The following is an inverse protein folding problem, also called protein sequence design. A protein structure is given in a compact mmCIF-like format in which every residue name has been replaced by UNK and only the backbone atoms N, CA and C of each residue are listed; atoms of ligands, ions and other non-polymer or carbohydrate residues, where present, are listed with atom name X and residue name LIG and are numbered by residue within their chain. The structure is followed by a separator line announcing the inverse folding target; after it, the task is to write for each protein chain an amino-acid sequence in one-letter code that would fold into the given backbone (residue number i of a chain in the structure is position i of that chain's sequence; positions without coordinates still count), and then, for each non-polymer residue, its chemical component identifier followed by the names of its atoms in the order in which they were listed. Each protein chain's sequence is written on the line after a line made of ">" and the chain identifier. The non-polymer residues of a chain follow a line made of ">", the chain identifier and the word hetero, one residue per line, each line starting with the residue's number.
data_IF_242848529320
#
_entry.id   IF_242848529320
#
_cell.length_a   1.000
_cell.length_b   1.000
_cell.length_c   1.000
_cell.angle_alpha   90.00
_cell.angle_beta   90.00
_cell.angle_gamma   90.00
#
_symmetry.space_group_name_H-M   'P 1'
#
loop_
_entity.id
_entity.type
_entity.pdbx_description
1 polymer ?
#
# COMPACT_ATOMS: atom_id res chain seq x y z
N UNK A 1 -0.69 -12.57 -22.00
CA UNK A 1 -1.88 -12.58 -21.87
C UNK A 1 -2.47 -11.64 -21.00
N UNK A 2 -3.19 -10.67 -22.33
CA UNK A 2 -3.78 -9.29 -21.74
C UNK A 2 -4.94 -9.81 -21.16
N UNK A 3 -5.37 -9.54 -19.45
CA UNK A 3 -6.61 -9.42 -19.39
C UNK A 3 -6.67 -8.00 -19.52
N UNK A 4 -7.23 -7.67 -20.30
CA UNK A 4 -7.43 -6.09 -20.91
C UNK A 4 -8.79 -5.63 -20.62
N UNK A 5 -9.48 -5.98 -19.20
CA UNK A 5 -10.56 -5.45 -18.54
C UNK A 5 -10.52 -5.05 -17.37
N UNK A 6 -9.55 -5.21 -16.61
CA UNK A 6 -9.95 -4.61 -14.93
C UNK A 6 -9.53 -3.02 -15.10
N UNK A 7 -10.79 -2.45 -14.42
CA UNK A 7 -11.15 -0.90 -14.21
C UNK A 7 -10.74 -1.01 -13.12
N UNK A 8 -9.86 -0.05 -12.77
CA UNK A 8 -9.65 0.76 -11.57
C UNK A 8 -10.87 1.58 -11.00
N UNK A 9 -11.22 1.00 -10.00
CA UNK A 9 -12.31 1.96 -9.26
C UNK A 9 -11.94 3.17 -8.79
N UNK A 10 -13.15 4.73 -8.69
CA UNK A 10 -12.45 5.64 -8.29
C UNK A 10 -12.34 5.50 -6.78
N UNK A 11 -13.37 4.99 -6.52
CA UNK A 11 -13.15 4.51 -4.97
C UNK A 11 -13.61 2.87 -4.65
N UNK A 12 -13.01 2.77 -3.18
CA UNK A 12 -13.31 1.58 -2.04
C UNK A 12 -13.29 1.83 -0.95
N UNK A 13 -15.14 2.08 -0.52
CA UNK A 13 -14.82 1.71 0.57
C UNK A 13 -14.66 0.74 1.50
N UNK A 14 -14.00 1.17 2.45
CA UNK A 14 -13.60 -0.33 3.79
C UNK A 14 -14.12 -0.06 4.95
N UNK A 15 -14.29 1.47 5.50
CA UNK A 15 -15.34 1.59 6.69
C UNK A 15 -16.26 2.64 6.76
N UNK A 16 -17.07 3.32 7.29
CA UNK A 16 -17.83 4.14 7.52
C UNK A 16 -16.71 5.45 7.51
N UNK A 17 -15.40 5.23 8.03
CA UNK A 17 -14.55 6.29 8.20
C UNK A 17 -13.38 6.06 7.26
N UNK A 18 -13.02 4.82 6.69
CA UNK A 18 -12.15 4.90 5.66
C UNK A 18 -12.65 4.21 4.30
N UNK A 19 -11.35 5.42 3.26
CA UNK A 19 -12.21 4.47 1.68
C UNK A 19 -10.47 4.30 1.01
N UNK A 20 -10.31 4.33 -0.14
CA UNK A 20 -9.24 4.01 -0.84
C UNK A 20 -9.97 5.47 -2.03
N UNK A 21 -9.10 6.25 -2.22
CA UNK A 21 -9.53 6.98 -3.46
C UNK A 21 -8.66 6.53 -4.83
N UNK A 22 -8.84 6.88 -5.64
CA UNK A 22 -8.14 6.44 -7.10
C UNK A 22 -7.07 7.63 -6.76
N UNK A 23 -5.82 7.83 -7.64
CA UNK A 23 -4.57 8.42 -7.90
C UNK A 23 -5.23 9.21 -9.33
N UNK A 24 -5.32 10.97 -9.29
CA UNK A 24 -5.43 11.40 -10.01
C UNK A 24 -4.90 12.28 -10.55
N UNK A 25 -3.53 11.62 -10.50
CA UNK A 25 -2.29 12.46 -10.99
C UNK A 25 -1.99 13.76 -10.18
N UNK A 26 -2.38 13.77 -8.92
CA UNK A 26 -1.96 14.63 -7.81
C UNK A 26 -1.78 14.34 -6.86
N UNK A 27 -0.04 14.32 -6.10
CA UNK A 27 0.29 14.08 -5.14
C UNK A 27 1.15 14.86 -3.89
N UNK A 28 1.40 16.62 -4.29
CA UNK A 28 2.34 17.10 -4.29
C UNK A 28 1.82 17.27 -2.28
N UNK A 29 0.77 17.21 -1.55
CA UNK A 29 0.79 16.94 -0.54
C UNK A 29 1.22 15.70 0.17
N UNK A 30 1.82 14.66 -0.06
CA UNK A 30 2.28 13.37 -0.03
C UNK A 30 3.71 13.62 0.06
N UNK A 31 4.24 14.33 0.27
CA UNK A 31 5.95 15.14 -0.50
C UNK A 31 6.14 15.30 1.29
N UNK A 32 5.22 15.87 2.15
CA UNK A 32 5.23 15.78 3.10
C UNK A 32 5.63 14.19 4.13
N UNK A 33 4.97 13.60 3.86
CA UNK A 33 5.08 12.16 4.17
C UNK A 33 6.76 11.65 4.37
N UNK A 34 7.60 12.10 2.75
CA UNK A 34 8.51 11.89 3.18
C UNK A 34 9.73 12.89 3.11
N UNK A 35 9.38 13.60 3.89
CA UNK A 35 10.48 14.21 5.07
C UNK A 35 10.85 13.54 5.99
N UNK A 36 10.44 12.94 6.52
CA UNK A 36 10.63 11.83 7.76
C UNK A 36 11.44 10.91 7.67
N UNK A 37 12.61 11.10 8.51
CA UNK A 37 13.37 9.96 8.31
C UNK A 37 13.09 8.65 8.54
N UNK A 38 12.05 8.55 9.57
CA UNK A 38 11.60 7.07 9.86
C UNK A 38 10.64 6.48 8.75
N UNK A 39 10.15 7.33 8.07
CA UNK A 39 9.26 7.26 6.51
C UNK A 39 10.05 6.35 5.86
N UNK A 40 11.03 7.36 5.34
CA UNK A 40 12.15 7.08 4.63
C UNK A 40 12.99 5.72 4.31
N UNK A 41 13.10 5.79 5.80
CA UNK A 41 14.29 4.39 6.23
C UNK A 41 13.09 3.21 5.84
N UNK A 42 11.58 3.18 6.43
CA UNK A 42 10.65 2.00 6.37
C UNK A 42 10.83 1.97 4.93
N UNK A 43 10.33 3.30 4.06
CA UNK A 43 10.21 2.42 2.30
C UNK A 43 11.52 2.56 1.72
N UNK A 44 12.86 3.04 1.86
CA UNK A 44 14.00 3.05 0.94
C UNK A 44 14.81 2.38 1.40
N UNK A 45 14.93 2.50 3.09
CA UNK A 45 15.73 1.97 3.56
C UNK A 45 17.41 3.24 3.30
N UNK A 46 16.81 4.44 2.85
CA UNK A 46 18.01 5.55 2.99
C UNK A 46 17.05 6.51 3.76
N UNK A 47 18.23 7.44 4.35
CA UNK A 47 17.65 8.52 5.06
C UNK A 47 18.01 10.26 4.21
N UNK A 48 17.31 10.04 2.74
CA UNK A 48 17.31 10.85 1.51
C UNK A 48 15.62 11.48 1.78
N UNK A 49 15.66 12.43 2.38
CA UNK A 49 14.35 13.37 1.42
C UNK A 49 13.83 13.56 0.34
N UNK A 50 12.60 13.27 0.00
CA UNK A 50 12.17 13.53 -1.34
C UNK A 50 12.33 14.52 -1.62
N UNK A 51 12.80 15.00 -3.32
CA UNK A 51 12.02 16.49 -4.14
C UNK A 51 10.58 16.10 -4.69
N UNK A 52 10.40 16.79 -5.24
CA UNK A 52 8.77 16.55 -6.12
C UNK A 52 9.06 15.53 -6.95
N UNK A 53 10.52 16.00 -8.03
CA UNK A 53 10.86 14.96 -9.23
C UNK A 53 10.82 13.34 -8.33
N UNK A 54 11.33 13.35 -6.78
CA UNK A 54 11.52 11.99 -6.97
C UNK A 54 9.86 11.57 -6.63
N UNK A 55 9.30 12.46 -6.14
CA UNK A 55 7.84 11.81 -5.53
C UNK A 55 7.05 11.76 -7.16
N UNK A 56 7.43 12.33 -7.71
CA UNK A 56 6.54 12.43 -8.93
C UNK A 56 6.90 10.99 -9.72
N UNK A 57 8.34 10.80 -10.02
CA UNK A 57 8.49 9.39 -10.68
C UNK A 57 8.26 8.01 -9.38
N UNK A 58 8.41 8.27 -8.31
CA UNK A 58 7.54 7.30 -7.32
C UNK A 58 6.06 6.71 -7.82
N UNK A 59 5.17 7.92 -8.03
CA UNK A 59 3.57 8.13 -8.19
C UNK A 59 3.69 7.56 -9.62
N UNK A 60 4.17 8.18 -10.57
CA UNK A 60 4.35 7.64 -11.88
C UNK A 60 4.61 6.06 -12.01
N UNK A 61 5.89 5.81 -11.72
CA UNK A 61 5.86 4.45 -11.18
C UNK A 61 4.97 3.43 -10.79
N UNK A 62 4.47 3.57 -9.82
CA UNK A 62 3.22 3.01 -8.73
C UNK A 62 2.43 3.16 -9.86
N UNK A 63 1.35 4.04 -10.27
CA UNK A 63 0.11 4.04 -11.22
C UNK A 63 0.90 3.15 -12.65
N UNK A 64 1.76 3.17 -12.91
CA UNK A 64 1.82 2.67 -13.67
C UNK A 64 1.95 0.92 -13.56
N UNK A 65 2.37 0.29 -12.77
CA UNK A 65 2.41 -1.15 -12.13
C UNK A 65 1.38 -1.57 -11.21
N UNK A 66 0.44 -0.88 -11.15
CA UNK A 66 -0.83 -1.31 -10.38
C UNK A 66 -1.88 -0.53 -9.69
N UNK A 67 -3.16 -0.64 -9.09
CA UNK A 67 -4.08 0.15 -8.86
C UNK A 67 -3.26 1.17 -7.85
N UNK A 68 -3.14 2.22 -8.26
CA UNK A 68 -2.70 3.34 -6.74
C UNK A 68 -3.87 3.73 -6.32
N UNK A 69 -3.93 4.35 -5.09
CA UNK A 69 -4.83 4.70 -4.18
C UNK A 69 -4.14 5.34 -3.16
N UNK A 70 -4.93 6.78 -2.92
CA UNK A 70 -4.53 7.45 -1.77
C UNK A 70 -5.75 6.59 -0.30
N UNK A 71 -5.35 6.15 0.72
CA UNK A 71 -5.97 6.05 1.95
C UNK A 71 -6.36 7.31 2.38
N UNK A 72 -7.65 7.28 2.71
CA UNK A 72 -8.92 8.31 2.99
C UNK A 72 -9.21 8.03 4.11
N UNK A 73 -9.08 9.11 5.55
CA UNK A 73 -9.84 9.08 6.70
C UNK A 73 -10.78 10.35 6.92
N UNK A 74 -12.02 9.58 7.08
CA UNK A 74 -12.92 10.93 7.89
C UNK A 74 -13.15 11.52 8.78
N UNK A 75 -12.99 12.68 8.90
CA UNK A 75 -12.85 13.54 10.35
C UNK A 75 -13.83 14.70 10.04
N UNK A 76 -14.76 14.94 10.80
CA UNK A 76 -16.06 16.14 10.62
C UNK A 76 -16.68 15.81 9.37
N UNK A 77 -16.96 15.00 9.24
CA UNK A 77 -17.40 14.51 7.36
C UNK A 77 -16.62 15.26 6.14
N UNK A 78 -15.06 15.56 6.43
CA UNK A 78 -14.24 15.58 5.23
C UNK A 78 -13.49 14.37 5.43
N UNK A 79 -12.91 14.12 3.99
CA UNK A 79 -12.10 13.22 3.69
C UNK A 79 -10.86 13.63 4.14
N UNK A 80 -9.99 13.25 4.53
CA UNK A 80 -8.27 13.86 4.17
C UNK A 80 -7.37 12.75 4.33
N UNK A 81 -6.12 12.76 3.39
CA UNK A 81 -5.09 11.69 2.94
C UNK A 81 -4.48 11.16 4.34
N UNK A 82 -4.13 10.16 4.30
CA UNK A 82 -3.27 10.02 5.47
C UNK A 82 -2.51 8.70 5.33
N UNK A 83 -2.26 8.35 4.13
CA UNK A 83 -1.39 7.32 3.23
C UNK A 83 -1.75 6.86 1.63
N UNK A 84 -1.05 6.27 0.92
CA UNK A 84 -1.10 5.79 -0.07
C UNK A 84 -0.81 3.77 0.16
N UNK A 85 -1.42 3.74 -1.06
CA UNK A 85 -1.45 2.01 -1.43
C UNK A 85 -1.59 1.49 -2.97
N UNK A 86 -0.50 1.18 -3.62
CA UNK A 86 -0.61 0.89 -4.97
C UNK A 86 -0.83 -1.25 -4.58
N UNK A 87 -2.07 -1.55 -5.05
CA UNK A 87 -2.63 -3.01 -5.20
C UNK A 87 -2.42 -3.48 -7.22
N UNK A 88 -1.33 -4.78 -6.83
CA UNK A 88 -1.15 -5.39 -7.84
C UNK A 88 -0.95 -7.32 -7.42
N UNK A 89 -1.05 -7.88 -8.59
CA UNK A 89 -1.20 -9.13 -8.48
C UNK A 89 0.37 -9.43 -7.38
N UNK A 90 1.61 -8.87 -7.97
CA UNK A 90 3.05 -8.96 -7.90
C UNK A 90 3.24 -8.62 -6.71
N UNK A 91 2.65 -7.19 -5.90
CA UNK A 91 2.98 -6.22 -4.80
C UNK A 91 1.98 -5.10 -4.54
N UNK A 92 2.38 -4.86 -3.21
CA UNK A 92 1.36 -4.08 -2.26
C UNK A 92 1.99 -3.22 -1.32
N UNK A 93 2.72 -2.04 -2.15
CA UNK A 93 3.29 -1.28 -0.89
C UNK A 93 2.35 -0.65 -0.81
N UNK A 94 2.40 -0.32 0.30
CA UNK A 94 1.65 0.77 1.45
C UNK A 94 2.57 1.34 2.50
N UNK A 95 1.92 2.48 2.48
CA UNK A 95 2.45 3.40 3.17
C UNK A 95 1.39 4.65 4.08
N UNK A 96 1.63 4.28 5.65
CA UNK A 96 0.55 5.43 6.55
C UNK A 96 1.30 6.39 6.82
N UNK A 97 1.05 7.37 5.76
CA UNK A 97 2.16 8.84 5.98
C UNK A 97 1.68 9.39 6.84
N UNK A 98 0.68 9.75 7.24
CA UNK A 98 0.39 10.46 8.72
C UNK A 98 0.21 9.91 9.94
N UNK A 99 1.63 9.73 10.35
CA UNK A 99 1.87 9.49 12.03
C UNK A 99 0.85 8.60 12.90
N UNK A 100 -0.16 10.63 13.16
CA UNK A 100 -1.16 10.07 14.23
C UNK A 100 -2.41 8.76 13.69
N UNK A 101 -2.13 8.05 12.69
CA UNK A 101 -2.69 7.32 12.18
C UNK A 101 -2.24 5.49 12.21
N UNK A 102 -1.14 5.53 12.69
CA UNK A 102 -0.03 4.66 12.64
C UNK A 102 -0.67 3.48 13.86
N UNK A 103 -0.83 2.32 14.01
CA UNK A 103 -1.60 1.66 15.25
C UNK A 103 -2.52 1.45 15.16
N UNK A 104 -3.56 1.91 14.75
CA UNK A 104 -4.70 1.83 14.76
C UNK A 104 -5.71 0.71 13.58
N UNK A 105 -4.65 -0.28 13.05
CA UNK A 105 -4.94 -1.26 12.11
C UNK A 105 -5.88 -0.89 11.16
N UNK A 106 -5.32 0.72 10.30
CA UNK A 106 -6.04 1.00 9.28
C UNK A 106 -5.10 -0.01 8.28
N UNK A 107 -4.04 -0.15 8.20
CA UNK A 107 -3.31 -0.85 7.44
C UNK A 107 -4.01 -1.89 7.05
N UNK A 108 -4.01 -2.53 8.63
CA UNK A 108 -5.10 -3.99 8.16
C UNK A 108 -6.26 -3.98 7.48
N UNK A 109 -7.16 -3.20 7.92
CA UNK A 109 -8.17 -2.84 7.13
C UNK A 109 -8.00 -2.81 5.48
N UNK A 110 -7.64 -2.04 5.38
CA UNK A 110 -7.02 -1.78 3.63
C UNK A 110 -6.37 -2.88 3.35
N UNK A 111 -5.36 -3.72 3.49
CA UNK A 111 -4.73 -5.35 2.69
C UNK A 111 -6.21 -6.14 3.04
N UNK A 112 -6.87 -5.92 4.04
CA UNK A 112 -7.99 -7.08 3.44
C UNK A 112 -8.97 -6.61 3.01
N UNK A 113 -9.52 -5.58 2.31
CA UNK A 113 -10.10 -5.07 1.10
C UNK A 113 -9.51 -5.17 0.26
N UNK A 114 -8.45 -5.38 -0.46
CA UNK A 114 -7.38 -5.66 -1.21
C UNK A 114 -7.23 -6.92 -1.90
N UNK A 115 -7.43 -7.87 -0.51
CA UNK A 115 -7.05 -9.10 -0.68
C UNK A 115 -8.55 -9.65 -1.55
N UNK A 116 -9.84 -8.93 -0.35
CA UNK A 116 -10.99 -9.42 -1.11
C UNK A 116 -10.85 -9.04 -2.90
N UNK A 117 -10.60 -8.09 -3.24
CA UNK A 117 -10.63 -7.31 -4.18
C UNK A 117 -9.34 -7.99 -5.21
N UNK A 118 -8.35 -8.46 -4.87
CA UNK A 118 -7.56 -9.67 -6.07
C UNK A 118 -8.75 -11.08 -5.61
N UNK A 119 -9.32 -11.49 -5.00
CA UNK A 119 -10.24 -12.60 -5.38
C UNK A 119 -11.57 -12.47 -6.15
N UNK A 120 -11.75 -11.11 -6.10
CA UNK A 120 -12.50 -10.83 -7.61
C UNK A 120 -12.26 -10.60 -8.28
N UNK A 121 -10.62 -10.45 -9.06
CA UNK A 121 -10.48 -10.54 -9.88
C UNK A 121 -9.70 -11.55 -10.69
N UNK A 122 -10.03 -13.05 -9.93
CA UNK A 122 -9.53 -14.12 -10.33
C UNK A 122 -7.79 -14.23 -10.07
N UNK A 123 -7.67 -13.40 -8.95
CA UNK A 123 -6.67 -14.08 -8.59
C UNK A 123 -6.23 -15.29 -7.68
N UNK A 124 -5.17 -16.09 -7.81
CA UNK A 124 -4.72 -17.19 -6.73
C UNK A 124 -4.08 -16.96 -5.54
N UNK A 125 -3.04 -16.10 -5.73
CA UNK A 125 -2.17 -15.62 -5.01
C UNK A 125 -1.84 -14.04 -5.08
N UNK A 126 -1.40 -13.63 -4.20
CA UNK A 126 -1.09 -12.37 -3.74
C UNK A 126 0.45 -12.38 -3.52
N UNK A 127 1.07 -11.55 -3.95
CA UNK A 127 3.01 -11.18 -3.40
C UNK A 127 3.09 -9.87 -2.71
N UNK A 128 3.79 -9.79 -2.08
CA UNK A 128 4.22 -8.34 -1.56
C UNK A 128 6.69 -8.92 -1.90
N UNK A 129 6.69 -7.67 -2.09
CA UNK A 129 8.04 -8.19 -3.32
C UNK A 129 9.06 -8.18 -2.01
N UNK A 130 9.16 -7.05 -1.30
CA UNK A 130 9.93 -7.25 -0.12
C UNK A 130 9.85 -6.23 0.64
N UNK A 131 10.08 -6.92 2.26
CA UNK A 131 9.87 -5.90 3.45
C UNK A 131 10.82 -6.11 4.18
N UNK A 132 11.63 -4.81 4.61
CA UNK A 132 12.79 -4.72 5.08
C UNK A 132 12.82 -5.60 6.10
N UNK A 133 14.18 -6.46 6.83
CA UNK A 133 14.22 -6.56 8.28
C UNK A 133 13.85 -5.94 9.46
N UNK A 134 13.90 -4.85 9.61
CA UNK A 134 13.59 -3.67 10.53
C UNK A 134 11.92 -2.85 10.09
N UNK A 135 11.67 -3.37 9.04
CA UNK A 135 10.14 -3.14 9.15
C UNK A 135 9.23 -3.58 10.28
N UNK A 136 9.39 -4.09 10.96
CA UNK A 136 8.73 -4.75 11.72
C UNK A 136 7.02 -4.45 11.70
N UNK A 137 6.80 -3.55 11.43
CA UNK A 137 5.48 -3.17 11.29
C UNK A 137 4.40 -3.50 10.45
N UNK A 138 5.40 -3.85 9.24
CA UNK A 138 4.86 -3.88 7.74
C UNK A 138 4.97 -5.47 7.73
N UNK A 139 5.77 -5.88 8.38
CA UNK A 139 6.22 -7.30 8.40
C UNK A 139 4.86 -7.91 9.35
N UNK A 140 4.50 -7.90 10.35
CA UNK A 140 3.52 -8.01 11.34
C UNK A 140 1.86 -7.76 10.58
N UNK A 141 2.13 -6.70 9.88
CA UNK A 141 0.47 -6.19 9.19
C UNK A 141 0.47 -7.74 7.40
N UNK A 142 1.16 -7.82 6.85
CA UNK A 142 0.62 -9.07 6.54
C UNK A 142 0.59 -10.46 6.89
N UNK A 143 1.62 -10.70 8.03
CA UNK A 143 1.36 -11.83 8.74
C UNK A 143 0.16 -12.10 9.10
N UNK A 144 -0.47 -10.85 9.71
CA UNK A 144 -0.78 -11.04 10.67
C UNK A 144 -2.88 -10.55 9.06
N UNK A 145 -2.62 -11.15 8.64
CA UNK A 145 -3.79 -10.99 7.39
C UNK A 145 -3.30 -12.45 6.90
N UNK A 146 -2.51 -13.46 7.24
CA UNK A 146 -2.16 -14.21 6.43
C UNK A 146 -1.23 -14.22 4.79
N UNK A 147 -0.44 -13.68 4.55
CA UNK A 147 0.55 -13.76 4.28
C UNK A 147 1.70 -14.56 4.68
N UNK A 148 2.27 -15.50 4.30
CA UNK A 148 3.74 -16.13 4.75
C UNK A 148 4.87 -15.82 3.75
N UNK A 149 6.04 -15.82 4.75
CA UNK A 149 7.45 -15.27 4.19
C UNK A 149 7.85 -16.66 3.45
N UNK A 150 8.18 -16.31 1.80
CA UNK A 150 8.39 -17.62 1.33
C UNK A 150 9.93 -17.49 0.78
N UNK A 151 10.22 -16.01 0.90
CA UNK A 151 11.63 -16.16 0.52
C UNK A 151 12.37 -15.05 1.83
N UNK A 152 13.35 -15.04 1.58
CA UNK A 152 14.75 -13.99 2.50
C UNK A 152 15.79 -13.37 1.52
N UNK A 153 15.41 -12.32 1.43
CA UNK A 153 16.38 -11.22 0.60
C UNK A 153 17.67 -10.95 1.59
N UNK A 154 18.46 -10.28 0.89
CA UNK A 154 19.64 -9.46 1.43
C UNK A 154 19.25 -8.51 2.74
N UNK A 155 18.10 -7.80 2.22
CA UNK A 155 17.41 -6.93 3.22
C UNK A 155 16.26 -7.15 3.61
N UNK A 156 15.66 -8.08 3.61
CA UNK A 156 14.44 -8.16 4.16
C UNK A 156 13.84 -10.09 3.84
N UNK A 157 12.49 -9.81 3.81
CA UNK A 157 11.93 -11.14 3.08
C UNK A 157 10.76 -10.76 1.83
N UNK A 158 10.45 -11.75 1.34
CA UNK A 158 9.43 -11.36 0.34
C UNK A 158 7.78 -12.67 1.22
N UNK A 159 6.93 -12.17 0.97
CA UNK A 159 5.89 -12.55 0.93
C UNK A 159 4.54 -13.32 0.04
N UNK A 160 3.92 -14.26 0.22
CA UNK A 160 3.22 -14.78 -0.40
C UNK A 160 1.60 -14.90 0.25
N UNK A 161 0.27 -14.97 -0.60
CA UNK A 161 -1.14 -15.06 0.52
C UNK A 161 -1.68 -16.01 -0.45
N UNK A 162 -1.54 -17.10 -0.28
CA UNK A 162 -2.60 -18.24 -1.29
C UNK A 162 -4.55 -17.43 -0.99
N UNK A 163 -5.09 -17.51 -2.15
CA UNK A 163 -6.40 -17.22 -1.51
C UNK A 163 -7.48 -18.23 -2.31
N UNK A 164 -6.57 -19.46 -3.00
CA UNK A 164 -7.57 -20.69 -2.53
C UNK A 164 -7.90 -21.14 -1.65
N UNK A 165 -7.17 -20.76 -0.55
CA UNK A 165 -6.79 -21.69 1.10
C UNK A 165 -7.92 -20.91 1.59
N UNK A 166 -9.02 -21.10 1.68
CA UNK A 166 -9.71 -20.98 3.28
C UNK A 166 -10.54 -22.05 3.77
#
# INVERSE_FOLDING_TARGET
>A
MSIESIIQPDFINISNEIRLRKYDGKADFALRWYQDEETLMLVDGKNESYNMERLNRMYTYLDKHGELYFIEYKVNDIYIEIGDITFSKNDIPIVIGNKDYRGYGIGKKVVLKLIERGRNLGYNKLFVNEIYHYNIGSQKLFEGVGFKKYEQTIKGYRYCLDLNKL
#
